data_IF_156022350384
#
_entry.id   IF_156022350384
#
_cell.length_a   1.000
_cell.length_b   1.000
_cell.length_c   1.000
_cell.angle_alpha   90.00
_cell.angle_beta   90.00
_cell.angle_gamma   90.00
#
_symmetry.space_group_name_H-M   'P 1'
#
loop_
_entity.id
_entity.type
_entity.pdbx_description
1 polymer ?
#
# COMPACT_ATOMS: atom_id res chain seq x y z
N UNK A 1 9.26 -0.50 23.52
CA UNK A 1 9.66 -1.06 22.40
C UNK A 1 8.67 -0.16 21.15
N UNK A 2 9.13 0.73 20.35
CA UNK A 2 8.65 1.50 19.36
C UNK A 2 8.91 1.17 17.77
N UNK A 3 8.54 0.37 16.70
CA UNK A 3 8.94 0.28 15.78
C UNK A 3 8.83 1.25 15.26
N UNK A 4 10.30 2.04 14.57
CA UNK A 4 10.46 2.72 13.62
C UNK A 4 9.79 2.51 12.22
N UNK A 5 8.88 3.18 11.66
CA UNK A 5 8.80 3.06 10.30
C UNK A 5 8.39 4.57 9.45
N UNK A 6 9.28 4.75 8.24
CA UNK A 6 9.19 5.51 7.63
C UNK A 6 8.33 5.65 6.23
N UNK A 7 7.78 5.94 5.74
CA UNK A 7 6.93 6.20 5.06
C UNK A 7 7.31 6.89 3.38
N UNK A 8 7.19 5.89 2.31
CA UNK A 8 7.67 6.57 0.78
C UNK A 8 6.27 6.03 -0.34
N UNK A 9 6.24 6.93 -1.11
CA UNK A 9 5.49 7.03 -1.77
C UNK A 9 5.39 6.38 -3.47
N UNK A 10 5.60 5.55 -4.40
CA UNK A 10 5.97 5.22 -5.47
C UNK A 10 4.58 5.40 -6.63
N UNK A 11 4.70 6.36 -7.15
CA UNK A 11 3.04 6.49 -8.36
C UNK A 11 4.15 5.50 -9.29
N UNK A 12 3.07 4.50 -10.05
CA UNK A 12 3.76 3.73 -11.24
C UNK A 12 2.88 4.42 -12.42
N UNK A 13 3.14 4.67 -13.62
CA UNK A 13 2.46 5.55 -14.50
C UNK A 13 1.07 4.16 -14.98
N UNK A 14 1.25 3.22 -14.90
CA UNK A 14 -0.25 1.95 -14.95
C UNK A 14 0.63 0.88 -14.25
N UNK A 15 -0.63 0.35 -14.07
CA UNK A 15 -0.46 -1.07 -13.62
C UNK A 15 -0.07 -2.25 -14.44
N UNK A 16 0.76 -2.91 -13.75
CA UNK A 16 1.84 -3.89 -14.34
C UNK A 16 1.72 -5.01 -13.83
N UNK A 17 2.91 -6.40 -14.57
CA UNK A 17 2.59 -7.96 -13.47
C UNK A 17 4.18 -7.31 -12.72
N UNK A 18 3.73 -7.22 -11.58
CA UNK A 18 4.64 -7.69 -10.55
C UNK A 18 5.39 -9.22 -10.11
N UNK A 19 6.83 -8.94 -10.43
CA UNK A 19 7.72 -10.19 -10.22
C UNK A 19 7.62 -10.24 -8.90
N UNK A 20 7.02 -11.10 -7.42
CA UNK A 20 7.79 -10.79 -6.52
C UNK A 20 8.94 -11.72 -5.78
N UNK A 21 9.85 -11.91 -5.14
CA UNK A 21 10.81 -13.05 -4.86
C UNK A 21 10.37 -13.26 -3.04
N UNK A 22 9.37 -12.88 -2.40
CA UNK A 22 9.37 -12.72 -1.42
C UNK A 22 8.21 -13.27 -0.72
N UNK A 23 6.84 -12.82 -1.64
CA UNK A 23 5.62 -13.02 -1.22
C UNK A 23 5.21 -14.36 -1.66
N UNK A 24 3.56 -14.64 -1.38
CA UNK A 24 3.29 -15.59 -2.65
C UNK A 24 1.92 -15.23 -3.56
N UNK A 25 2.01 -13.81 -3.51
CA UNK A 25 0.72 -13.62 -4.41
C UNK A 25 0.21 -11.90 -4.26
N UNK A 26 0.01 -11.28 -5.18
CA UNK A 26 -0.07 -9.49 -5.05
C UNK A 26 -1.63 -9.74 -5.83
N UNK A 27 -2.13 -8.44 -5.72
CA UNK A 27 -3.43 -8.00 -6.37
C UNK A 27 -3.22 -6.23 -6.51
N UNK A 28 -3.82 -5.73 -7.57
CA UNK A 28 -4.10 -4.26 -7.73
C UNK A 28 -5.46 -4.35 -7.42
N UNK A 29 -5.66 -3.34 -6.22
CA UNK A 29 -7.08 -3.27 -5.88
C UNK A 29 -7.59 -1.54 -5.88
N UNK A 30 -8.33 -1.08 -5.51
CA UNK A 30 -8.63 0.34 -5.23
C UNK A 30 -8.24 0.78 -3.54
N UNK A 31 -8.10 2.13 -3.48
CA UNK A 31 -6.92 2.30 -2.51
C UNK A 31 -8.05 2.45 -1.01
N UNK A 32 -9.07 1.96 -0.95
CA UNK A 32 -10.52 2.09 0.16
C UNK A 32 -10.26 0.51 0.09
N UNK A 33 -10.30 0.04 -1.12
CA UNK A 33 -10.42 -1.92 -0.36
C UNK A 33 -8.57 -2.04 0.07
N UNK A 34 -7.74 -1.59 -0.59
CA UNK A 34 -6.46 -1.91 -0.07
C UNK A 34 -6.31 -1.29 1.42
N UNK A 35 -6.71 -0.30 1.78
CA UNK A 35 -6.83 0.58 3.61
C UNK A 35 -7.44 -0.65 4.41
N UNK A 36 -8.62 -1.23 3.90
CA UNK A 36 -9.49 -2.20 4.49
C UNK A 36 -9.22 -3.81 4.61
N UNK A 37 -8.16 -3.78 3.76
CA UNK A 37 -7.98 -5.09 3.55
C UNK A 37 -6.63 -5.74 4.24
N UNK A 38 -5.58 -4.29 4.14
CA UNK A 38 -4.37 -4.50 4.99
C UNK A 38 -4.52 -4.39 7.05
N UNK A 39 -3.63 -5.55 7.43
CA UNK A 39 -3.96 -5.80 8.78
C UNK A 39 -3.11 -5.02 9.62
N UNK A 40 -1.87 -4.17 8.78
CA UNK A 40 -1.15 -3.05 9.44
C UNK A 40 -1.88 -1.72 9.34
N UNK A 41 -2.00 -1.92 10.19
CA UNK A 41 -2.67 0.47 10.98
C UNK A 41 -1.51 0.68 10.37
N UNK A 42 -0.22 0.87 10.60
CA UNK A 42 0.08 1.87 9.80
C UNK A 42 0.45 2.12 7.86
N UNK A 43 0.11 0.97 7.52
CA UNK A 43 -0.20 0.91 6.14
C UNK A 43 -1.06 1.31 5.78
N UNK A 44 -2.73 1.11 6.70
CA UNK A 44 -3.70 1.87 6.41
C UNK A 44 -3.93 3.15 6.28
N UNK A 45 -3.25 3.92 7.08
CA UNK A 45 -3.05 5.24 7.27
C UNK A 45 -2.27 6.03 6.01
N UNK A 46 -1.18 5.33 5.74
CA UNK A 46 -0.58 5.38 4.36
C UNK A 46 -1.32 5.80 3.55
N UNK A 47 -2.00 4.54 2.99
CA UNK A 47 -3.42 4.37 1.53
C UNK A 47 -4.40 5.39 2.06
N UNK A 48 -4.66 6.24 3.24
CA UNK A 48 -5.80 6.85 3.08
C UNK A 48 -5.22 8.22 2.60
N UNK A 49 -3.88 8.61 3.86
CA UNK A 49 -3.03 10.02 3.48
C UNK A 49 -2.80 10.45 2.29
N UNK A 50 -2.11 9.72 1.82
CA UNK A 50 -1.57 9.58 0.29
C UNK A 50 -1.39 9.12 -0.78
N UNK A 51 -2.97 8.56 -1.02
CA UNK A 51 -3.59 7.82 -2.17
C UNK A 51 -4.94 8.43 -2.27
N UNK A 52 -5.98 8.19 -1.16
CA UNK A 52 -7.43 8.30 -1.25
C UNK A 52 -7.46 9.97 -1.10
N UNK A 53 -6.55 10.28 -0.41
CA UNK A 53 -7.01 11.78 0.27
C UNK A 53 -6.23 13.33 -0.55
N UNK A 54 -5.24 12.43 -1.84
CA UNK A 54 -4.57 13.01 -2.71
C UNK A 54 -5.26 13.31 -4.01
N UNK A 55 -5.98 12.39 -4.24
CA UNK A 55 -6.65 12.09 -5.71
C UNK A 55 -7.93 13.29 -5.70
#
# INVERSE_FOLDING_TARGET
MHNTEFWFCLALPHERQVIFTEHLTYQWLDAPDAATLTKSWSNRQAIEEFVINVA
#
